data_IF_290159901249
#
_entry.id   IF_290159901249
#
_cell.length_a   1.000
_cell.length_b   1.000
_cell.length_c   1.000
_cell.angle_alpha   90.00
_cell.angle_beta   90.00
_cell.angle_gamma   90.00
#
_symmetry.space_group_name_H-M   'P 1'
#
loop_
_entity.id
_entity.type
_entity.pdbx_description
1 polymer ?
#
# COMPACT_ATOMS: atom_id res chain seq x y z
N UNK A 1 21.60 -10.28 -6.31
CA UNK A 1 21.42 -9.20 -5.63
C UNK A 1 20.82 -9.50 -4.97
N UNK A 2 20.85 -9.23 -2.99
CA UNK A 2 20.17 -9.79 -1.94
C UNK A 2 19.44 -8.42 -1.61
N UNK A 3 18.13 -8.75 -1.20
CA UNK A 3 17.11 -7.57 -0.67
C UNK A 3 16.52 -7.85 0.70
N UNK A 4 17.17 -6.77 1.82
CA UNK A 4 16.62 -6.83 2.81
C UNK A 4 14.90 -6.72 2.67
N UNK A 5 14.08 -7.68 3.75
CA UNK A 5 12.85 -7.60 3.55
C UNK A 5 12.29 -7.17 4.97
N UNK A 6 12.69 -8.05 5.94
CA UNK A 6 12.55 -7.68 7.46
C UNK A 6 13.71 -7.38 8.16
N UNK A 7 13.83 -6.24 9.02
CA UNK A 7 15.00 -5.92 9.99
C UNK A 7 15.74 -4.76 9.25
N UNK A 8 15.59 -4.26 8.02
CA UNK A 8 16.13 -2.98 7.58
C UNK A 8 16.78 -2.27 8.64
N UNK A 9 15.60 -1.69 9.65
CA UNK A 9 15.74 -0.33 10.43
C UNK A 9 16.61 -0.75 11.33
N UNK A 10 16.73 -2.20 12.38
CA UNK A 10 17.57 -2.85 12.71
C UNK A 10 19.13 -2.89 12.62
N UNK A 11 19.42 -3.27 11.39
CA UNK A 11 20.35 -3.02 10.47
C UNK A 11 21.27 -1.77 10.02
N UNK A 12 20.30 -1.33 10.06
CA UNK A 12 20.66 0.52 9.75
C UNK A 12 21.00 0.87 10.90
N UNK A 13 20.10 0.62 11.94
CA UNK A 13 20.75 1.43 13.54
C UNK A 13 21.88 1.08 13.60
N UNK A 14 22.34 -0.52 13.75
CA UNK A 14 23.36 -0.98 14.21
C UNK A 14 24.52 -0.54 13.49
N UNK A 15 24.39 -0.19 11.89
CA UNK A 15 25.29 0.02 11.12
C UNK A 15 25.61 1.91 12.11
N UNK A 16 24.53 2.79 12.04
CA UNK A 16 24.46 3.90 12.48
C UNK A 16 25.58 4.10 13.21
N UNK A 17 25.14 3.62 14.60
CA UNK A 17 25.56 3.37 15.77
C UNK A 17 27.44 2.74 15.56
N UNK A 18 27.99 1.90 14.20
CA UNK A 18 29.24 1.76 14.68
C UNK A 18 29.54 2.62 13.99
N UNK A 19 28.96 3.62 13.25
CA UNK A 19 29.38 5.10 12.63
C UNK A 19 29.65 6.23 13.21
N UNK A 20 29.19 6.22 14.75
CA UNK A 20 28.91 6.70 15.45
C UNK A 20 28.14 8.49 15.43
N UNK A 21 26.84 8.07 14.34
CA UNK A 21 26.05 8.94 13.96
C UNK A 21 24.85 9.32 14.78
N UNK A 22 24.50 8.51 15.65
CA UNK A 22 24.23 8.59 17.08
C UNK A 22 24.42 7.97 18.28
N UNK A 23 24.03 8.69 19.64
CA UNK A 23 24.08 8.38 21.24
C UNK A 23 23.16 7.47 21.48
N UNK A 24 23.44 6.07 22.15
CA UNK A 24 23.07 5.34 22.91
C UNK A 24 21.72 5.75 24.14
N UNK A 25 20.64 5.26 24.19
CA UNK A 25 19.32 6.53 24.81
C UNK A 25 18.34 5.15 25.47
N UNK A 26 18.37 5.42 26.41
CA UNK A 26 16.86 5.00 27.54
C UNK A 26 17.22 3.41 27.92
N UNK A 27 18.51 3.25 27.98
CA UNK A 27 19.39 1.90 28.07
C UNK A 27 18.89 2.01 29.76
N UNK A 28 18.29 0.76 30.70
CA UNK A 28 17.60 0.58 31.63
C UNK A 28 18.84 -0.34 32.51
N UNK A 29 19.10 -1.46 31.80
CA UNK A 29 20.58 -2.37 32.38
C UNK A 29 21.81 -2.08 32.24
N UNK A 30 22.01 -0.61 31.27
CA UNK A 30 23.29 -0.23 31.14
C UNK A 30 23.44 1.33 30.71
N UNK A 31 22.88 2.02 32.11
CA UNK A 31 22.42 3.29 32.23
C UNK A 31 23.88 3.91 31.91
N UNK A 32 25.13 3.49 32.13
CA UNK A 32 26.27 3.65 32.43
C UNK A 32 26.40 4.34 30.63
N UNK A 33 25.90 3.15 29.68
CA UNK A 33 26.61 3.60 28.44
C UNK A 33 25.35 4.87 27.79
N UNK A 34 24.63 5.33 28.48
CA UNK A 34 23.39 6.13 27.86
C UNK A 34 24.07 7.45 27.53
N UNK A 35 24.11 8.10 26.37
CA UNK A 35 24.59 9.61 25.79
C UNK A 35 25.58 9.11 25.04
N UNK A 36 26.71 8.03 25.22
CA UNK A 36 27.60 7.23 23.87
C UNK A 36 27.64 7.12 23.18
N UNK A 37 28.32 7.18 21.93
CA UNK A 37 28.69 7.14 20.90
C UNK A 37 29.46 5.33 21.16
N UNK A 38 29.36 4.49 19.71
CA UNK A 38 30.23 3.55 19.73
C UNK A 38 31.88 3.85 20.42
N UNK A 39 32.17 4.85 19.82
CA UNK A 39 33.61 5.16 19.83
C UNK A 39 33.86 5.18 21.63
N UNK A 40 32.58 5.97 22.39
CA UNK A 40 32.93 6.18 23.74
C UNK A 40 32.87 4.86 24.47
N UNK A 41 32.42 3.79 23.96
CA UNK A 41 32.70 2.56 24.40
C UNK A 41 33.73 1.86 25.09
N UNK A 42 33.96 1.25 26.27
CA UNK A 42 35.01 0.72 26.41
C UNK A 42 35.28 -0.84 25.39
N UNK A 43 36.84 -0.78 25.29
CA UNK A 43 36.91 -1.69 24.32
C UNK A 43 36.47 -2.79 23.89
N UNK A 44 36.10 -3.27 25.47
CA UNK A 44 35.87 -4.88 25.57
C UNK A 44 34.60 -5.06 24.94
N UNK A 45 33.42 -3.86 24.82
CA UNK A 45 32.13 -3.49 24.53
C UNK A 45 32.11 -3.56 22.64
N UNK A 46 33.12 -2.94 22.42
CA UNK A 46 33.16 -2.39 20.98
C UNK A 46 33.51 -3.75 20.46
N UNK A 47 34.44 -4.78 20.64
CA UNK A 47 35.09 -6.23 20.45
C UNK A 47 33.43 -6.88 20.25
N UNK A 48 32.97 -6.67 21.43
CA UNK A 48 32.06 -7.65 21.48
C UNK A 48 30.50 -7.64 20.81
N UNK A 49 30.59 -6.33 20.57
CA UNK A 49 29.14 -6.12 19.45
C UNK A 49 29.74 -6.13 17.77
N UNK A 50 31.65 -5.73 17.63
CA UNK A 50 31.80 -6.22 16.44
C UNK A 50 31.83 -7.79 15.88
N UNK A 51 32.10 -8.59 17.31
CA UNK A 51 31.98 -10.37 16.90
C UNK A 51 30.58 -10.53 17.01
N UNK A 52 30.01 -9.53 17.18
CA UNK A 52 28.29 -10.41 17.23
C UNK A 52 27.40 -10.86 16.24
N UNK A 53 26.95 -12.17 16.12
CA UNK A 53 26.62 -13.09 14.65
C UNK A 53 24.89 -12.41 14.81
N UNK A 54 24.49 -12.24 13.54
CA UNK A 54 23.71 -11.85 13.12
C UNK A 54 22.77 -13.08 12.61
N UNK A 55 21.42 -13.47 13.08
CA UNK A 55 21.09 -14.72 12.42
C UNK A 55 20.67 -14.46 11.15
N UNK A 56 20.03 -14.83 9.97
CA UNK A 56 19.63 -14.77 8.57
C UNK A 56 18.90 -15.97 8.03
N UNK A 57 17.41 -15.58 8.04
CA UNK A 57 16.76 -16.06 6.89
C UNK A 57 16.92 -15.67 5.31
N UNK A 58 17.81 -16.43 4.88
CA UNK A 58 17.40 -16.02 3.23
C UNK A 58 16.72 -16.69 2.29
N UNK A 59 15.69 -16.82 1.78
CA UNK A 59 14.98 -16.98 0.74
C UNK A 59 15.27 -16.97 -0.72
N UNK A 60 15.52 -18.57 -0.98
CA UNK A 60 16.11 -18.40 -2.04
C UNK A 60 15.16 -18.22 -3.87
N UNK A 61 15.82 -17.68 -4.52
CA UNK A 61 14.59 -17.45 -6.12
C UNK A 61 13.61 -18.35 -6.61
N UNK A 62 14.04 -20.02 -6.26
CA UNK A 62 13.48 -21.06 -6.37
C UNK A 62 12.29 -21.63 -5.23
N UNK A 63 12.20 -20.86 -4.28
CA UNK A 63 11.28 -21.22 -2.93
C UNK A 63 10.14 -20.60 -3.42
N UNK A 64 8.83 -21.46 -3.21
CA UNK A 64 7.22 -20.99 -3.85
C UNK A 64 7.25 -19.44 -3.00
N UNK A 65 6.79 -19.24 -3.69
CA UNK A 65 6.62 -17.39 -3.54
C UNK A 65 5.20 -17.69 -2.19
N UNK A 66 3.92 -18.36 -2.31
CA UNK A 66 3.10 -18.48 -1.38
C UNK A 66 3.19 -18.98 -0.14
N UNK A 67 4.89 -20.11 -0.33
CA UNK A 67 5.62 -19.93 0.90
C UNK A 67 6.38 -18.50 1.66
N UNK A 68 6.51 -18.10 1.00
CA UNK A 68 7.55 -16.51 1.35
C UNK A 68 6.20 -16.16 1.60
N UNK A 69 5.39 -15.77 1.20
CA UNK A 69 3.89 -14.85 1.66
C UNK A 69 3.79 -15.28 3.63
N UNK A 70 2.99 -16.58 3.25
CA UNK A 70 2.91 -16.85 4.74
C UNK A 70 4.04 -16.77 5.84
N UNK A 71 5.38 -17.24 5.35
CA UNK A 71 6.56 -17.26 6.36
C UNK A 71 6.95 -15.91 6.42
N UNK A 72 6.63 -14.81 5.45
CA UNK A 72 6.81 -13.06 5.83
C UNK A 72 5.72 -12.56 6.75
N UNK A 73 4.18 -13.05 6.70
CA UNK A 73 3.29 -12.33 7.50
C UNK A 73 2.94 -13.24 9.04
N UNK A 74 3.90 -14.63 9.38
CA UNK A 74 4.56 -14.90 10.39
C UNK A 74 5.69 -14.39 11.01
N UNK A 75 6.46 -14.08 10.27
CA UNK A 75 7.98 -13.16 10.81
C UNK A 75 7.88 -11.54 11.46
N UNK A 76 6.68 -11.18 10.17
CA UNK A 76 6.16 -9.35 10.93
C UNK A 76 5.14 -9.27 11.83
N UNK A 77 6.02 -9.69 12.65
CA UNK A 77 5.10 -9.61 14.31
C UNK A 77 5.99 -8.32 15.15
N UNK A 78 6.85 -7.62 14.36
CA UNK A 78 7.69 -6.27 14.62
C UNK A 78 6.14 -5.49 15.25
N UNK A 79 7.33 -4.54 16.00
CA UNK A 79 6.24 -3.40 16.81
C UNK A 79 5.12 -2.55 15.10
N UNK A 80 5.47 -2.83 14.55
CA UNK A 80 4.47 -1.93 13.10
C UNK A 80 4.82 -2.65 12.44
N UNK A 81 3.99 -3.84 12.14
CA UNK A 81 3.85 -5.29 11.26
C UNK A 81 3.40 -4.49 9.56
N UNK A 82 3.61 -5.17 8.43
CA UNK A 82 3.65 -4.70 7.62
C UNK A 82 2.50 -5.27 6.70
N UNK A 83 1.53 -4.52 6.07
CA UNK A 83 0.13 -4.61 5.26
C UNK A 83 0.86 -5.82 4.39
N UNK A 84 -0.85 -6.54 3.87
CA UNK A 84 -0.39 -7.03 2.55
C UNK A 84 0.02 -6.46 1.59
N UNK A 85 -0.11 -5.27 1.29
CA UNK A 85 0.11 -4.62 -0.16
C UNK A 85 1.65 -4.37 -0.08
N UNK A 86 1.89 -4.34 1.19
CA UNK A 86 3.21 -3.97 1.41
C UNK A 86 4.67 -5.01 1.38
N UNK A 87 3.67 -6.26 1.79
CA UNK A 87 4.49 -7.64 1.63
C UNK A 87 4.78 -8.01 0.53
N UNK A 88 3.33 -7.62 -0.90
CA UNK A 88 3.01 -7.90 -2.14
C UNK A 88 4.31 -7.01 -2.98
N UNK A 89 4.44 -5.44 -2.82
CA UNK A 89 5.60 -5.16 -3.07
C UNK A 89 6.93 -5.59 -3.03
N UNK A 90 7.43 -6.52 -1.56
CA UNK A 90 8.47 -7.09 -1.24
C UNK A 90 8.82 -8.70 -1.96
N UNK A 91 7.36 -9.13 -2.50
CA UNK A 91 7.57 -10.45 -2.74
C UNK A 91 7.60 -10.29 -4.33
N UNK A 92 6.59 -9.97 -4.81
CA UNK A 92 6.62 -9.64 -6.60
C UNK A 92 6.68 -8.36 -7.24
N UNK A 93 8.06 -8.32 -6.71
CA UNK A 93 8.42 -7.45 -7.10
C UNK A 93 8.95 -6.93 -8.79
N UNK A 94 8.30 -6.08 -9.71
CA UNK A 94 8.70 -6.22 -11.02
C UNK A 94 7.75 -5.03 -11.87
N UNK A 95 7.82 -5.31 -13.13
CA UNK A 95 7.37 -4.00 -14.11
C UNK A 95 5.46 -3.73 -13.33
N UNK A 96 4.71 -5.24 -13.02
CA UNK A 96 3.35 -4.76 -13.01
C UNK A 96 3.29 -3.86 -11.39
N UNK A 97 4.35 -4.25 -10.12
CA UNK A 97 4.60 -3.45 -9.35
C UNK A 97 4.57 -1.51 -9.06
N UNK A 98 5.41 -2.00 -10.49
CA UNK A 98 5.97 -0.22 -10.80
C UNK A 98 4.41 0.41 -11.44
N UNK A 99 3.81 -0.19 -12.31
CA UNK A 99 2.90 0.24 -12.69
C UNK A 99 1.83 0.98 -11.95
N UNK A 100 1.32 0.01 -10.90
CA UNK A 100 0.45 -0.02 -10.04
C UNK A 100 0.70 1.37 -9.13
N UNK A 101 2.25 1.55 -9.01
CA UNK A 101 2.26 2.73 -8.50
C UNK A 101 2.22 3.98 -9.06
N UNK A 102 2.61 4.55 -10.56
CA UNK A 102 2.23 5.00 -11.00
C UNK A 102 0.55 5.46 -11.46
N UNK A 103 -0.42 4.43 -11.75
CA UNK A 103 -2.02 4.51 -11.48
C UNK A 103 -2.07 5.11 -10.42
N UNK A 104 -1.72 4.76 -8.91
CA UNK A 104 -2.17 5.39 -7.64
C UNK A 104 -1.67 6.91 -7.73
N UNK A 105 -0.54 7.25 -8.55
CA UNK A 105 -0.20 8.45 -7.96
C UNK A 105 -1.06 9.47 -9.44
N UNK A 106 -1.76 9.28 -9.93
CA UNK A 106 -2.72 9.63 -11.01
C UNK A 106 -3.50 11.22 -10.10
N UNK A 107 -3.57 12.04 -10.44
CA UNK A 107 -4.54 13.16 -9.73
C UNK A 107 -5.94 13.15 -9.18
N UNK A 108 -6.47 12.56 -10.67
CA UNK A 108 -7.74 12.61 -11.06
C UNK A 108 -8.09 11.35 -9.89
N UNK A 109 -7.64 10.26 -10.13
CA UNK A 109 -7.89 8.97 -8.79
C UNK A 109 -7.32 9.77 -6.66
N UNK A 110 -6.62 10.40 -7.14
CA UNK A 110 -6.07 10.77 -5.86
C UNK A 110 -7.63 11.83 -4.88
N UNK A 111 -7.84 12.68 -5.99
CA UNK A 111 -9.15 12.79 -6.00
C UNK A 111 -10.13 12.91 -5.23
N UNK A 112 -10.69 11.47 -6.69
CA UNK A 112 -11.60 10.48 -6.22
C UNK A 112 -11.66 9.96 -4.41
N UNK A 113 -10.32 9.33 -4.42
CA UNK A 113 -10.23 8.61 -3.08
C UNK A 113 -9.87 9.59 -1.75
N UNK A 114 -9.92 10.79 -2.28
CA UNK A 114 -10.10 11.96 -0.56
C UNK A 114 -8.47 11.96 -0.20
N UNK A 115 -7.43 11.76 -1.17
CA UNK A 115 -5.96 12.01 -0.67
C UNK A 115 -5.00 13.04 -1.33
N UNK A 116 -4.31 13.41 -0.73
CA UNK A 116 -3.14 14.19 -1.04
C UNK A 116 -1.96 14.07 -1.49
N UNK A 117 -1.65 12.80 -0.51
CA UNK A 117 -0.17 12.30 -0.79
C UNK A 117 -0.59 10.84 -1.13
N UNK A 118 0.44 10.07 -1.51
CA UNK A 118 0.97 8.73 -1.64
C UNK A 118 0.66 8.29 0.16
N UNK A 119 -0.45 7.22 -0.03
CA UNK A 119 -0.36 6.86 1.26
C UNK A 119 1.07 6.00 1.69
N UNK A 120 1.57 6.05 2.72
CA UNK A 120 2.63 5.66 3.42
C UNK A 120 2.65 3.70 3.72
N UNK A 121 1.22 3.51 3.90
CA UNK A 121 1.02 2.16 3.84
C UNK A 121 0.31 1.40 2.83
N UNK A 122 0.83 2.29 1.23
CA UNK A 122 0.18 1.96 -0.02
C UNK A 122 -0.99 0.85 -0.38
N UNK A 123 -2.04 1.82 0.95
CA UNK A 123 -3.27 1.52 0.47
C UNK A 123 -4.22 1.75 -0.72
N UNK A 124 -3.58 2.87 -1.28
CA UNK A 124 -4.18 3.55 -2.62
C UNK A 124 -3.80 2.92 -3.88
N UNK A 125 -2.07 2.48 -3.79
CA UNK A 125 -2.30 1.15 -4.19
C UNK A 125 -2.66 -0.34 -4.52
N UNK A 126 -3.20 -1.01 -3.39
CA UNK A 126 -4.02 -1.73 -2.93
C UNK A 126 -5.33 -1.82 -3.95
N UNK A 127 -5.68 -0.03 -3.65
CA UNK A 127 -7.13 -0.08 -4.48
C UNK A 127 -7.10 0.03 -6.27
N UNK A 128 -5.98 -0.11 -6.44
CA UNK A 128 -5.59 0.01 -7.47
C UNK A 128 -5.40 -1.81 -8.49
N UNK A 129 -4.77 -2.14 -7.04
CA UNK A 129 -4.63 -3.67 -7.41
C UNK A 129 -5.88 -4.44 -7.76
N UNK A 130 -6.94 -3.76 -6.88
CA UNK A 130 -8.03 -4.69 -6.67
C UNK A 130 -8.98 -4.20 -7.94
N UNK A 131 -8.82 -3.27 -8.70
CA UNK A 131 -9.14 -2.45 -9.80
C UNK A 131 -8.37 -4.12 -11.05
N UNK A 132 -7.41 -3.57 -11.33
CA UNK A 132 -6.51 -4.50 -11.76
C UNK A 132 -6.69 -5.89 -12.19
N UNK A 133 -7.05 -6.74 -10.69
CA UNK A 133 -7.32 -8.10 -10.65
C UNK A 133 -8.51 -8.42 -11.07
N UNK A 134 -9.60 -7.71 -10.79
CA UNK A 134 -11.01 -7.24 -11.25
C UNK A 134 -11.04 -7.15 -12.51
N UNK A 135 -10.18 -6.73 -13.69
CA UNK A 135 -9.63 -6.11 -14.75
C UNK A 135 -9.56 -7.51 -15.76
N UNK A 136 -8.34 -7.89 -15.33
CA UNK A 136 -8.19 -9.07 -15.62
C UNK A 136 -8.62 -10.71 -15.49
N UNK A 137 -9.81 -10.30 -14.58
CA UNK A 137 -10.07 -11.96 -13.78
C UNK A 137 -11.80 -11.70 -14.59
N UNK A 138 -12.50 -10.44 -14.73
CA UNK A 138 -13.42 -10.68 -14.58
C UNK A 138 -14.29 -10.54 -13.14
N UNK A 139 -15.29 -10.14 -12.89
CA UNK A 139 -15.89 -10.50 -10.77
C UNK A 139 -16.31 -11.52 -11.45
N UNK A 140 -16.92 -12.31 -12.12
CA UNK A 140 -17.62 -13.69 -12.38
C UNK A 140 -16.25 -14.59 -12.05
N UNK A 141 -15.20 -14.36 -11.97
CA UNK A 141 -14.13 -15.58 -11.64
C UNK A 141 -13.09 -15.16 -10.28
N UNK A 142 -14.15 -13.69 -9.51
CA UNK A 142 -13.72 -13.72 -8.00
C UNK A 142 -13.73 -14.72 -7.55
N UNK A 143 -12.40 -15.66 -6.56
CA UNK A 143 -12.86 -16.36 -5.67
C UNK A 143 -11.96 -15.60 -4.73
N UNK A 144 -13.05 -15.90 -3.23
CA UNK A 144 -12.43 -16.06 -1.76
C UNK A 144 -11.56 -16.64 -0.91
N UNK A 145 -10.45 -16.15 -0.29
CA UNK A 145 -10.83 -14.37 0.23
C UNK A 145 -9.81 -13.64 -1.01
N UNK A 146 -10.19 -12.66 -0.85
CA UNK A 146 -9.43 -11.53 -1.68
C UNK A 146 -8.14 -11.32 -1.82
N UNK A 147 -7.35 -11.95 -0.81
CA UNK A 147 -6.32 -11.81 0.16
C UNK A 147 -5.23 -12.75 -1.15
N UNK A 148 -5.70 -13.86 -1.26
CA UNK A 148 -5.45 -15.34 -1.92
C UNK A 148 -5.67 -14.83 -3.90
N UNK A 149 -6.87 -14.14 -3.89
CA UNK A 149 -7.01 -13.24 -5.09
C UNK A 149 -5.92 -12.08 -5.87
N UNK A 150 -5.77 -11.21 -4.52
CA UNK A 150 -4.67 -10.09 -5.59
C UNK A 150 -3.17 -10.91 -5.42
N UNK A 151 -3.10 -11.90 -4.60
CA UNK A 151 -1.39 -12.92 -4.73
C UNK A 151 -1.63 -13.51 -5.71
N UNK A 152 -2.39 -14.04 -6.49
CA UNK A 152 -2.51 -14.87 -7.87
C UNK A 152 -2.25 -13.53 -9.14
N UNK A 153 -2.92 -13.11 -8.72
CA UNK A 153 -3.24 -11.35 -10.06
C UNK A 153 -1.81 -10.67 -9.84
N UNK A 154 -1.07 -10.28 -8.98
CA UNK A 154 0.15 -9.66 -8.58
C UNK A 154 1.33 -11.11 -8.98
N UNK A 155 1.10 -12.31 -8.59
CA UNK A 155 2.02 -12.95 -9.18
C UNK A 155 1.75 -12.98 -10.59
N UNK A 156 1.12 -13.73 -11.27
CA UNK A 156 0.74 -13.91 -13.08
C UNK A 156 1.08 -13.09 -13.08
N UNK A 157 0.68 -11.42 -13.18
CA UNK A 157 1.42 -10.51 -14.37
C UNK A 157 2.57 -9.82 -13.48
N UNK A 158 3.61 -10.07 -12.37
CA UNK A 158 4.67 -9.57 -12.20
C UNK A 158 5.76 -9.17 -12.79
N UNK A 159 5.88 -9.43 -14.40
CA UNK A 159 6.51 -8.88 -15.54
C UNK A 159 5.62 -8.88 -17.12
N UNK A 160 4.55 -7.78 -16.46
CA UNK A 160 3.45 -7.75 -17.50
C UNK A 160 4.10 -6.96 -18.48
N UNK A 161 3.50 -7.57 -19.91
CA UNK A 161 3.74 -6.54 -20.89
C UNK A 161 3.81 -5.55 -21.35
N UNK A 162 4.31 -4.92 -22.05
CA UNK A 162 4.27 -3.16 -22.62
C UNK A 162 2.94 -3.14 -23.06
N UNK A 163 2.28 -4.00 -23.47
CA UNK A 163 1.00 -3.78 -24.31
C UNK A 163 -0.37 -4.04 -23.32
N UNK A 164 -0.07 -5.05 -22.37
CA UNK A 164 -1.06 -4.93 -21.16
C UNK A 164 -1.01 -3.82 -20.64
N UNK A 165 0.00 -3.69 -20.01
CA UNK A 165 0.59 -2.20 -19.42
C UNK A 165 -0.51 -0.91 -19.94
N UNK A 166 -0.41 -0.78 -21.32
CA UNK A 166 -1.09 0.43 -22.19
C UNK A 166 -2.48 -0.29 -21.70
N UNK A 167 -3.20 -1.41 -22.15
CA UNK A 167 -4.62 -1.54 -22.14
C UNK A 167 -5.37 -1.45 -20.40
N UNK A 168 -4.63 -1.68 -19.39
CA UNK A 168 -4.98 -2.06 -18.18
C UNK A 168 -5.04 0.01 -17.67
N UNK A 169 -3.82 0.63 -18.18
CA UNK A 169 -3.53 2.44 -17.90
C UNK A 169 -4.67 2.72 -18.73
N UNK A 170 -5.56 2.83 -19.80
CA UNK A 170 -6.40 2.92 -20.31
C UNK A 170 -7.65 2.34 -20.06
N UNK A 171 -7.77 1.38 -19.35
CA UNK A 171 -8.85 0.68 -18.78
C UNK A 171 -8.96 1.49 -17.28
N UNK A 172 -8.26 1.63 -16.59
CA UNK A 172 -8.16 2.45 -15.27
C UNK A 172 -8.31 4.07 -15.40
N UNK A 173 -7.77 5.20 -16.67
CA UNK A 173 -8.16 6.12 -16.42
C UNK A 173 -9.06 6.55 -17.06
N UNK A 174 -9.97 5.15 -18.03
CA UNK A 174 -11.39 5.80 -18.62
C UNK A 174 -12.22 5.31 -17.34
N UNK A 175 -12.27 4.64 -16.40
CA UNK A 175 -13.08 4.31 -15.50
C UNK A 175 -13.06 5.40 -14.03
N UNK A 176 -11.73 5.93 -13.89
CA UNK A 176 -11.61 7.28 -13.16
C UNK A 176 -12.50 8.27 -13.42
N UNK A 177 -12.74 8.43 -15.28
CA UNK A 177 -13.11 9.41 -15.35
C UNK A 177 -14.72 9.32 -15.60
N UNK A 178 -15.36 8.29 -15.82
CA UNK A 178 -16.62 7.90 -15.84
C UNK A 178 -16.96 8.35 -14.62
N UNK A 179 -16.34 7.91 -13.38
CA UNK A 179 -16.86 7.90 -11.85
C UNK A 179 -16.73 9.20 -11.47
N UNK A 180 -15.90 9.98 -12.02
CA UNK A 180 -15.33 11.44 -11.37
C UNK A 180 -16.98 12.69 -12.45
N UNK A 181 -17.93 11.78 -13.75
CA UNK A 181 -18.63 12.74 -14.14
C UNK A 181 -19.83 12.87 -13.78
N UNK A 182 -20.31 12.23 -12.91
CA UNK A 182 -21.18 11.88 -11.90
C UNK A 182 -21.81 12.85 -10.93
N UNK A 183 -20.25 12.69 -9.91
CA UNK A 183 -19.46 13.40 -8.81
C UNK A 183 -19.56 15.37 -9.03
N UNK A 184 -19.09 15.07 -10.71
CA UNK A 184 -19.45 16.77 -10.59
C UNK A 184 -20.68 17.07 -10.90
N UNK A 185 -21.43 16.40 -11.95
CA UNK A 185 -22.93 16.94 -11.87
C UNK A 185 -23.55 16.98 -10.62
N UNK A 186 -23.40 16.30 -9.87
CA UNK A 186 -23.83 16.45 -7.80
C UNK A 186 -23.10 17.22 -7.19
N UNK A 187 -22.38 18.00 -7.29
CA UNK A 187 -21.92 18.84 -6.96
C UNK A 187 -22.39 20.33 -7.38
N UNK A 188 -22.27 20.34 -8.97
CA UNK A 188 -22.91 21.45 -9.44
C UNK A 188 -24.73 21.76 -8.81
N UNK A 189 -25.22 20.56 -8.71
CA UNK A 189 -26.68 20.59 -8.01
C UNK A 189 -26.77 20.65 -6.84
N UNK A 190 -25.80 20.22 -5.44
CA UNK A 190 -26.21 21.05 -4.73
C UNK A 190 -25.30 22.53 -4.39
N UNK A 191 -24.63 22.59 -5.36
CA UNK A 191 -24.31 24.36 -5.41
C UNK A 191 -25.50 24.96 -5.94
N UNK A 192 -26.37 24.72 -6.97
CA UNK A 192 -27.42 25.46 -7.56
C UNK A 192 -28.70 25.24 -6.54
N UNK A 193 -28.78 24.33 -5.95
CA UNK A 193 -29.94 23.88 -4.99
C UNK A 193 -29.58 24.02 -3.58
N UNK A 194 -28.84 24.46 -3.02
CA UNK A 194 -28.40 24.94 -1.66
C UNK A 194 -28.85 23.79 -0.38
N UNK A 195 -29.11 22.51 -1.16
CA UNK A 195 -29.32 21.43 0.13
C UNK A 195 -27.81 20.67 0.39
N UNK A 196 -27.38 21.23 1.31
CA UNK A 196 -26.13 20.21 2.03
C UNK A 196 -26.22 19.02 2.59
N UNK A 197 -27.09 18.58 2.69
CA UNK A 197 -26.85 17.18 3.22
C UNK A 197 -28.39 16.41 2.45
N UNK A 198 -27.84 15.28 1.33
CA UNK A 198 -28.18 14.16 0.94
C UNK A 198 -27.29 12.99 1.37
N UNK A 199 -27.22 11.69 1.97
CA UNK A 199 -26.29 10.52 2.09
C UNK A 199 -26.96 10.07 0.48
N UNK A 200 -25.18 9.52 0.44
CA UNK A 200 -25.11 8.60 -0.63
C UNK A 200 -25.58 7.21 -1.15
N UNK A 201 -27.10 7.61 -0.58
CA UNK A 201 -27.51 5.97 -0.86
C UNK A 201 -29.24 5.89 -2.19
N UNK A 202 -28.62 6.95 -2.75
CA UNK A 202 -30.28 6.52 -4.19
C UNK A 202 -29.40 7.60 -5.24
N UNK A 203 -29.05 5.91 -6.28
CA UNK A 203 -29.02 6.07 -8.33
C UNK A 203 -30.21 7.04 -8.18
N UNK A 204 -29.92 8.17 -8.79
CA UNK A 204 -30.44 9.04 -9.34
C UNK A 204 -31.51 8.51 -10.98
N UNK A 205 -32.89 8.22 -10.73
CA UNK A 205 -33.79 7.74 -12.10
C UNK A 205 -33.13 8.10 -13.44
N UNK A 206 -33.56 7.59 -14.18
CA UNK A 206 -32.45 7.72 -15.48
C UNK A 206 -33.65 8.62 -16.47
N UNK A 207 -34.75 9.10 -15.82
CA UNK A 207 -35.30 9.96 -16.67
C UNK A 207 -35.17 11.41 -16.47
N UNK A 208 -35.27 12.39 -17.49
CA UNK A 208 -35.22 13.95 -17.15
C UNK A 208 -36.38 14.45 -16.97
N UNK A 209 -37.05 14.24 -16.73
CA UNK A 209 -38.91 14.33 -16.11
C UNK A 209 -39.52 14.23 -15.37
N UNK A 210 -38.59 13.57 -14.30
CA UNK A 210 -39.11 13.95 -12.80
C UNK A 210 -38.97 14.93 -12.10
N UNK A 211 -39.49 15.69 -12.27
CA UNK A 211 -40.12 16.90 -11.56
C UNK A 211 -39.92 16.96 -9.80
N UNK A 212 -38.57 17.41 -9.67
CA UNK A 212 -37.59 17.66 -7.92
C UNK A 212 -38.89 18.27 -7.42
N UNK A 213 -39.98 18.61 -7.45
CA UNK A 213 -40.83 19.36 -6.45
C UNK A 213 -41.52 18.44 -5.50
N UNK A 214 -41.72 16.89 -5.45
CA UNK A 214 -42.24 16.02 -4.63
C UNK A 214 -41.50 15.29 -3.62
N UNK A 215 -40.10 15.53 -4.34
CA UNK A 215 -39.09 14.90 -2.99
C UNK A 215 -38.76 15.60 -1.72
N UNK A 216 -39.20 16.40 -1.62
CA UNK A 216 -38.88 17.62 -0.84
C UNK A 216 -40.26 17.58 0.26
N UNK A 217 -41.24 17.07 0.44
CA UNK A 217 -42.50 17.67 0.89
C UNK A 217 -42.95 16.19 2.16
N UNK A 218 -41.71 14.98 2.17
CA UNK A 218 -42.36 13.63 2.79
C UNK A 218 -41.05 13.41 4.01
N UNK A 219 -40.41 14.37 4.13
CA UNK A 219 -39.77 14.42 5.71
C UNK A 219 -39.88 15.35 6.75
N UNK A 220 -41.21 15.79 7.46
CA UNK A 220 -41.25 16.02 8.59
C UNK A 220 -41.81 14.79 9.68
#
# INVERSE_FOLDING_TARGET
KQVVIDGQQRLTAVKKFMQNEFKLTGMQSFSEFNKKTFGDLPKDKQEAIENSSIRTITFKKESDEDLKFAIFERLNTGSVPLNDMELRNCIYRGSYIELLKDLANNEEFRKLIGIKTADKRMKDIELVLRFAALYHSTYLKYEAPIKTFLNKDAKKYQNISDDECKDLRNAFYNSVKIIIKPRIIYNMYSIFCGCSSLSIQHIPCRSASCSFRTACRDTV
#
